data_IF_798864867414
#
_entry.id   IF_798864867414
#
_cell.length_a   1.000
_cell.length_b   1.000
_cell.length_c   1.000
_cell.angle_alpha   90.00
_cell.angle_beta   90.00
_cell.angle_gamma   90.00
#
_symmetry.space_group_name_H-M   'P 1'
#
loop_
_entity.id
_entity.type
_entity.pdbx_description
1 polymer ?
#
# COMPACT_ATOMS: atom_id res chain seq x y z
N UNK A 1 -11.19 9.19 -7.13
CA UNK A 1 -10.53 10.76 -5.86
C UNK A 1 -10.27 10.09 -4.87
N UNK A 2 -9.55 8.96 -4.69
CA UNK A 2 -8.50 8.33 -3.71
C UNK A 2 -7.62 9.49 -2.91
N UNK A 3 -8.21 9.85 -2.05
CA UNK A 3 -7.22 10.91 -1.18
C UNK A 3 -6.54 9.88 -0.09
N UNK A 4 -5.98 8.74 -0.52
CA UNK A 4 -5.30 7.98 -0.05
C UNK A 4 -3.56 8.81 0.68
N UNK A 5 -3.47 8.52 1.85
CA UNK A 5 -2.24 8.62 2.26
C UNK A 5 -0.94 7.87 1.98
N UNK A 6 -0.77 8.64 0.53
CA UNK A 6 0.31 7.95 0.07
C UNK A 6 0.72 9.03 -0.34
N UNK A 7 2.81 9.13 -0.58
CA UNK A 7 3.62 9.98 -1.33
C UNK A 7 3.31 9.68 -2.95
N UNK A 8 3.06 8.65 -3.30
CA UNK A 8 3.26 8.37 -4.69
C UNK A 8 1.70 8.49 -5.19
N UNK A 9 1.26 9.73 -6.10
CA UNK A 9 0.16 9.47 -6.78
C UNK A 9 -0.21 8.38 -7.89
N UNK A 10 -1.68 7.56 -7.30
CA UNK A 10 -2.31 6.65 -8.05
C UNK A 10 -2.01 7.01 -9.53
N UNK A 11 -1.39 6.79 -10.34
CA UNK A 11 -1.26 6.82 -11.91
C UNK A 11 -1.76 6.09 -12.04
N UNK A 12 -2.91 6.28 -12.89
CA UNK A 12 -4.26 5.24 -13.44
C UNK A 12 -3.47 5.64 -14.80
N UNK A 13 -2.81 4.38 -14.77
CA UNK A 13 -2.03 3.82 -16.26
C UNK A 13 -2.88 2.96 -16.87
N UNK A 14 -3.17 2.90 -18.01
CA UNK A 14 -3.88 1.91 -18.85
C UNK A 14 -3.37 0.25 -18.63
N UNK A 15 -3.95 -0.46 -18.17
CA UNK A 15 -3.50 -2.10 -17.63
C UNK A 15 -3.82 -2.71 -18.58
N UNK A 16 -2.53 -3.21 -19.21
CA UNK A 16 -2.17 -4.05 -20.38
C UNK A 16 -3.03 -5.28 -20.09
N UNK A 17 -3.90 -5.92 -20.88
CA UNK A 17 -4.82 -6.60 -21.30
C UNK A 17 -4.45 -8.38 -20.38
N UNK A 18 -3.02 -8.16 -20.41
CA UNK A 18 -2.35 -9.47 -20.42
C UNK A 18 -1.95 -9.69 -18.74
N UNK A 19 -1.48 -8.60 -18.15
CA UNK A 19 -1.55 -8.32 -16.74
C UNK A 19 -2.99 -8.25 -15.86
N UNK A 20 -3.72 -7.81 -16.59
CA UNK A 20 -4.93 -7.22 -16.28
C UNK A 20 -5.58 -9.32 -15.84
N UNK A 21 -5.37 -9.47 -16.95
CA UNK A 21 -5.68 -11.17 -16.64
C UNK A 21 -5.03 -11.87 -15.63
N UNK A 22 -3.46 -11.82 -15.72
CA UNK A 22 -2.97 -12.15 -14.42
C UNK A 22 -3.56 -11.73 -13.09
N UNK A 23 -3.91 -10.53 -12.58
CA UNK A 23 -4.22 -10.32 -11.96
C UNK A 23 -5.81 -11.04 -11.36
N UNK A 24 -6.35 -11.43 -12.78
CA UNK A 24 -7.73 -12.04 -12.18
C UNK A 24 -7.65 -13.31 -11.80
N UNK A 25 -6.61 -14.02 -12.81
CA UNK A 25 -6.04 -14.85 -12.38
C UNK A 25 -5.61 -15.58 -10.93
N UNK A 26 -4.79 -14.98 -10.44
CA UNK A 26 -4.26 -14.67 -9.41
C UNK A 26 -4.73 -13.74 -8.15
N UNK A 27 -6.17 -13.64 -7.78
CA UNK A 27 -6.53 -12.72 -7.25
C UNK A 27 -5.83 -12.54 -5.91
N UNK A 28 -5.66 -13.29 -5.17
CA UNK A 28 -5.07 -13.85 -3.47
C UNK A 28 -3.63 -13.31 -3.19
N UNK A 29 -3.23 -12.70 -4.29
CA UNK A 29 -1.49 -12.05 -3.65
C UNK A 29 -1.45 -11.02 -3.04
N UNK A 30 -2.81 -10.19 -2.64
CA UNK A 30 -2.80 -9.59 -1.39
C UNK A 30 -3.92 -9.55 -0.14
N UNK A 31 -3.34 -10.03 0.66
CA UNK A 31 -4.05 -9.65 1.88
C UNK A 31 -4.34 -8.77 2.68
N UNK A 32 -4.96 -7.70 2.42
CA UNK A 32 -5.64 -6.38 3.97
C UNK A 32 -6.71 -6.99 5.08
N UNK A 33 -5.93 -6.24 5.95
CA UNK A 33 -6.76 -6.55 6.84
C UNK A 33 -7.24 -4.78 7.58
N UNK A 34 -8.32 -4.70 8.24
CA UNK A 34 -9.25 -3.41 7.95
C UNK A 34 -8.98 -2.98 9.12
N UNK A 35 -8.70 -2.41 10.03
CA UNK A 35 -8.56 -1.89 11.76
C UNK A 35 -9.37 0.35 11.83
N UNK A 36 -10.19 0.06 12.44
CA UNK A 36 -10.30 1.30 12.80
C UNK A 36 -10.00 1.42 14.08
N UNK A 37 -8.91 2.86 14.14
CA UNK A 37 -7.74 3.83 14.98
C UNK A 37 -8.11 4.80 15.01
N UNK A 38 -8.77 5.50 16.02
CA UNK A 38 -8.75 6.86 15.94
C UNK A 38 -9.64 7.63 15.40
N UNK A 39 -10.76 6.89 14.35
CA UNK A 39 -11.24 7.66 13.52
C UNK A 39 -11.14 7.22 12.15
N UNK A 40 -9.71 6.68 11.83
CA UNK A 40 -9.22 6.29 11.02
C UNK A 40 -9.26 5.17 10.28
N UNK A 41 -9.84 4.35 8.86
CA UNK A 41 -9.42 3.52 8.33
C UNK A 41 -8.34 2.90 8.38
N UNK A 42 -7.44 1.69 9.20
CA UNK A 42 -6.02 1.57 8.68
C UNK A 42 -6.44 0.26 7.78
N UNK A 43 -5.64 0.26 6.49
CA UNK A 43 -5.19 -0.94 5.80
C UNK A 43 -3.97 -1.39 5.90
N UNK A 44 -3.87 -2.34 6.43
CA UNK A 44 -2.32 -3.28 6.42
C UNK A 44 -2.57 -4.40 5.20
N UNK A 45 -2.09 -4.24 4.49
CA UNK A 45 -1.66 -4.99 3.43
C UNK A 45 -0.21 -6.02 3.54
N UNK A 46 -0.84 -7.07 3.19
CA UNK A 46 0.67 -8.03 3.26
C UNK A 46 0.19 -8.33 0.82
N UNK A 47 1.22 -7.91 0.71
CA UNK A 47 0.98 -7.90 -0.92
C UNK A 47 2.15 -9.41 -0.96
N UNK A 48 2.09 -10.46 -1.62
CA UNK A 48 2.81 -11.42 -2.11
C UNK A 48 3.00 -11.71 -3.43
N UNK A 49 4.61 -10.88 -4.20
CA UNK A 49 5.12 -11.13 -5.29
C UNK A 49 5.34 -13.18 -5.59
N UNK A 50 5.95 -13.37 -6.52
CA UNK A 50 6.71 -14.16 -7.05
C UNK A 50 8.78 -14.03 -5.97
N UNK A 51 8.78 -12.72 -6.21
CA UNK A 51 10.21 -12.17 -5.82
C UNK A 51 10.11 -11.83 -4.52
N UNK A 52 8.80 -12.01 -3.25
CA UNK A 52 9.59 -11.94 -2.13
C UNK A 52 7.53 -10.89 -2.00
N UNK A 53 7.65 -10.62 -0.79
CA UNK A 53 6.63 -10.24 -0.01
C UNK A 53 7.08 -8.58 0.73
N UNK A 54 5.95 -7.76 0.27
CA UNK A 54 5.98 -6.73 0.88
C UNK A 54 4.79 -6.59 2.06
N UNK A 55 4.93 -5.34 3.14
CA UNK A 55 3.74 -5.01 3.90
C UNK A 55 4.10 -3.55 3.83
N UNK A 56 2.36 -3.17 3.67
CA UNK A 56 2.25 -1.79 3.55
C UNK A 56 1.11 -1.10 4.72
N UNK A 57 1.05 -0.07 4.86
CA UNK A 57 0.08 0.72 5.91
C UNK A 57 -0.82 1.62 5.38
N UNK A 58 -1.88 1.58 4.21
CA UNK A 58 -2.43 2.62 4.07
C UNK A 58 -3.91 3.26 4.83
N UNK A 59 -3.75 4.55 4.69
CA UNK A 59 -5.07 4.91 4.93
C UNK A 59 -5.79 6.35 4.08
N UNK A 60 -7.35 6.13 3.97
CA UNK A 60 -7.69 6.97 2.93
C UNK A 60 -7.95 8.18 4.23
N UNK A 61 -7.92 9.30 3.48
CA UNK A 61 -8.21 10.64 4.56
C UNK A 61 -8.45 11.74 4.02
N UNK A 62 -9.26 12.52 4.80
CA UNK A 62 -9.16 13.74 4.30
C UNK A 62 -8.19 14.90 4.40
N UNK A 63 -7.58 14.70 5.36
CA UNK A 63 -6.44 15.59 6.20
C UNK A 63 -5.08 14.11 5.95
N UNK A 64 -4.37 14.18 5.19
CA UNK A 64 -3.60 13.13 4.91
C UNK A 64 -2.07 13.58 5.52
N UNK A 65 -1.88 15.00 5.32
CA UNK A 65 -0.36 15.57 6.24
C UNK A 65 -0.74 14.85 7.94
N UNK A 66 -1.60 15.42 8.34
CA UNK A 66 -2.16 15.47 9.78
C UNK A 66 -1.87 13.54 10.43
N UNK A 67 -2.80 13.15 9.51
CA UNK A 67 -3.18 11.79 9.79
C UNK A 67 -2.34 10.87 9.35
N UNK A 68 -1.17 10.89 8.53
CA UNK A 68 0.56 10.45 8.29
C UNK A 68 1.22 10.60 9.63
N UNK A 69 0.97 11.58 10.24
CA UNK A 69 1.71 12.02 11.47
C UNK A 69 1.21 11.46 12.56
N UNK A 70 -0.01 11.03 12.82
CA UNK A 70 -0.23 10.35 13.63
C UNK A 70 -0.15 8.54 13.46
N UNK A 71 0.21 8.19 12.43
CA UNK A 71 0.42 7.02 12.24
C UNK A 71 1.88 6.53 12.26
N UNK A 72 2.44 7.54 11.67
CA UNK A 72 4.34 7.71 12.52
C UNK A 72 4.78 7.41 13.79
N UNK A 73 3.90 8.31 14.44
CA UNK A 73 3.68 8.26 15.84
C UNK A 73 3.62 6.74 16.75
N UNK A 74 2.50 6.20 15.69
CA UNK A 74 1.66 4.90 16.34
C UNK A 74 3.26 3.95 15.95
N UNK A 75 3.87 4.03 15.24
CA UNK A 75 5.32 2.69 14.75
C UNK A 75 5.48 3.23 15.44
N UNK A 76 6.46 4.50 15.64
CA UNK A 76 7.65 5.09 16.47
C UNK A 76 7.28 4.26 18.07
N UNK A 77 6.37 4.87 18.49
CA UNK A 77 5.70 4.70 19.82
C UNK A 77 5.93 3.37 20.16
N UNK A 78 5.28 2.27 18.97
CA UNK A 78 5.89 0.94 19.26
C UNK A 78 7.21 0.07 18.53
N UNK A 79 7.93 0.81 18.52
CA UNK A 79 9.59 0.44 17.63
C UNK A 79 9.65 -0.17 16.63
N UNK A 80 8.20 0.20 15.68
CA UNK A 80 7.93 -0.37 14.54
C UNK A 80 8.68 0.35 13.38
N UNK A 81 10.08 -0.68 12.80
CA UNK A 81 10.52 0.29 11.28
C UNK A 81 9.48 0.74 10.33
N UNK A 82 9.63 1.60 9.77
CA UNK A 82 8.85 1.95 8.59
C UNK A 82 9.99 2.40 7.55
N UNK A 83 9.03 2.63 6.20
CA UNK A 83 9.67 3.71 5.39
C UNK A 83 8.30 4.37 4.40
N UNK A 84 8.83 5.08 4.07
CA UNK A 84 7.77 5.52 3.02
C UNK A 84 7.53 5.09 1.21
N UNK A 85 6.27 4.35 0.92
CA UNK A 85 6.22 3.74 -0.31
C UNK A 85 7.11 4.93 -1.37
N UNK A 86 7.46 4.56 -2.24
CA UNK A 86 8.05 5.33 -3.87
C UNK A 86 7.23 4.73 -4.40
N UNK A 87 6.89 3.67 -4.72
CA UNK A 87 6.15 3.08 -5.47
C UNK A 87 4.76 2.29 -5.30
N UNK A 88 3.85 2.39 -6.50
CA UNK A 88 2.27 1.24 -5.58
C UNK A 88 2.34 0.10 -6.14
N UNK A 89 2.16 -0.64 -5.58
CA UNK A 89 2.02 -2.06 -5.79
C UNK A 89 2.02 -2.65 -7.21
N UNK A 90 1.36 -1.94 -8.14
CA UNK A 90 1.57 -1.94 -9.72
C UNK A 90 3.22 -2.35 -10.11
N UNK A 91 3.34 -1.03 -9.63
CA UNK A 91 4.96 -0.37 -10.25
C UNK A 91 5.90 -1.30 -9.51
N UNK A 92 5.66 -2.02 -8.19
CA UNK A 92 6.72 -3.12 -7.44
C UNK A 92 6.47 -4.77 -8.52
N UNK A 93 4.96 -4.83 -8.86
CA UNK A 93 4.97 -5.95 -9.52
C UNK A 93 5.54 -6.29 -11.00
N UNK A 94 5.46 -4.88 -11.72
CA UNK A 94 5.98 -4.47 -13.36
C UNK A 94 7.48 -4.76 -12.67
N UNK A 95 8.14 -4.39 -11.60
CA UNK A 95 9.70 -4.43 -11.99
C UNK A 95 10.41 -5.57 -11.60
N UNK A 96 9.39 -6.51 -11.15
CA UNK A 96 9.85 -8.01 -10.95
C UNK A 96 11.03 -7.87 -9.72
N UNK A 97 10.95 -7.30 -9.00
CA UNK A 97 11.94 -7.06 -7.62
C UNK A 97 11.11 -6.22 -6.42
N UNK A 98 10.98 -6.30 -5.49
CA UNK A 98 11.16 -5.63 -4.32
C UNK A 98 11.54 -4.00 -4.16
N UNK A 99 10.98 -3.03 -3.38
CA UNK A 99 11.50 -1.85 -3.84
C UNK A 99 12.82 -2.04 -2.53
N UNK A 100 13.93 -1.31 -2.68
CA UNK A 100 15.34 -1.62 -2.00
C UNK A 100 14.82 0.08 -0.33
#
# INVERSE_FOLDING_TARGET
MSDGISRVEEQEEPIDPKIGRMCVAEPGQNVRQVFDWKGLKLELDETIYDFGTSYEIECESKEPEKDKKLIEGLLKDNGIEFSYSEANKFAVFRSGKLPR
#
